data_IF_071174130663
#
_entry.id   IF_071174130663
#
_cell.length_a   1.000
_cell.length_b   1.000
_cell.length_c   1.000
_cell.angle_alpha   90.00
_cell.angle_beta   90.00
_cell.angle_gamma   90.00
#
_symmetry.space_group_name_H-M   'P 1'
#
loop_
_entity.id
_entity.type
_entity.pdbx_description
1 polymer ?
#
# COMPACT_ATOMS: atom_id res chain seq x y z
N UNK A 1 -19.76 -14.80 9.43
CA UNK A 1 -19.44 -13.14 9.22
C UNK A 1 -21.49 -12.98 8.93
N UNK A 2 -21.76 -12.09 10.16
CA UNK A 2 -23.00 -12.07 10.14
C UNK A 2 -23.28 -11.07 8.74
N UNK A 3 -24.92 -11.03 8.49
CA UNK A 3 -24.97 -10.02 7.16
C UNK A 3 -25.02 -8.72 8.08
N UNK A 4 -25.28 -7.91 9.29
CA UNK A 4 -24.97 -7.14 9.48
C UNK A 4 -23.67 -6.66 9.90
N UNK A 5 -22.46 -7.48 9.83
CA UNK A 5 -21.14 -7.10 9.93
C UNK A 5 -20.88 -6.60 8.24
N UNK A 6 -21.02 -7.37 7.57
CA UNK A 6 -20.96 -6.58 5.92
C UNK A 6 -21.96 -5.74 5.79
N UNK A 7 -22.72 -5.58 6.59
CA UNK A 7 -22.82 -3.71 6.23
C UNK A 7 -22.16 -2.74 7.03
N UNK A 8 -21.92 -2.67 7.93
CA UNK A 8 -20.93 -2.17 8.38
C UNK A 8 -19.61 -1.89 7.90
N UNK A 9 -19.27 -2.75 7.19
CA UNK A 9 -17.97 -2.64 6.66
C UNK A 9 -18.14 -1.59 5.53
N UNK A 10 -19.13 -2.18 4.71
CA UNK A 10 -19.37 -0.70 3.92
C UNK A 10 -19.98 0.42 3.90
N UNK A 11 -20.53 0.78 5.29
CA UNK A 11 -20.79 2.26 5.80
C UNK A 11 -19.11 2.53 5.95
N UNK A 12 -18.50 1.69 6.66
CA UNK A 12 -16.75 2.38 6.90
C UNK A 12 -15.98 2.54 5.53
N UNK A 13 -16.03 1.87 4.41
CA UNK A 13 -15.73 2.32 3.24
C UNK A 13 -16.30 3.70 2.27
N UNK A 14 -17.41 4.01 2.65
CA UNK A 14 -18.07 5.05 2.30
C UNK A 14 -17.23 6.21 3.12
N UNK A 15 -17.58 5.74 4.03
CA UNK A 15 -16.69 7.51 5.18
C UNK A 15 -15.68 7.20 5.23
N UNK A 16 -14.73 6.28 4.42
CA UNK A 16 -13.43 6.61 4.38
C UNK A 16 -12.91 7.27 2.74
N UNK A 17 -14.19 7.26 2.07
CA UNK A 17 -14.17 7.81 0.69
C UNK A 17 -14.01 9.47 1.03
N UNK A 18 -14.18 9.86 2.10
CA UNK A 18 -14.58 11.60 2.52
C UNK A 18 -13.12 11.98 3.05
N UNK A 19 -12.58 11.29 3.05
CA UNK A 19 -11.20 11.20 4.35
C UNK A 19 -10.23 11.88 3.31
N UNK A 20 -9.86 13.10 3.86
CA UNK A 20 -8.55 14.10 3.06
C UNK A 20 -7.29 12.81 3.18
N UNK A 21 -7.00 12.44 1.54
CA UNK A 21 -5.92 11.48 1.73
C UNK A 21 -4.28 12.90 0.93
N UNK A 22 -3.75 12.17 1.65
CA UNK A 22 -2.05 12.39 1.55
C UNK A 22 -1.37 11.60 -0.12
N UNK A 23 -1.00 12.46 -1.05
CA UNK A 23 -0.83 12.07 -1.94
C UNK A 23 0.91 11.77 -1.86
N UNK A 24 1.66 11.84 -0.94
CA UNK A 24 2.79 11.66 -0.49
C UNK A 24 3.28 10.38 0.42
N UNK A 25 1.92 10.10 0.80
CA UNK A 25 2.03 8.89 2.04
C UNK A 25 1.29 7.44 0.80
N UNK A 26 2.50 6.43 1.18
CA UNK A 26 2.23 5.24 0.59
C UNK A 26 2.72 4.02 1.83
N UNK A 27 1.44 3.00 1.92
CA UNK A 27 1.54 2.10 2.54
C UNK A 27 1.69 1.16 2.39
N UNK A 28 2.45 0.07 2.84
CA UNK A 28 2.92 -1.81 2.52
C UNK A 28 2.19 -2.42 3.75
N UNK A 29 2.07 -3.46 2.83
CA UNK A 29 1.52 -5.05 3.57
C UNK A 29 1.99 -5.99 2.74
N UNK A 30 1.99 -7.34 3.27
CA UNK A 30 2.09 -8.50 2.78
C UNK A 30 1.77 -9.70 3.38
N UNK A 31 1.20 -10.77 2.72
CA UNK A 31 0.72 -12.04 3.30
C UNK A 31 0.09 -11.80 4.38
N UNK A 32 -1.04 -11.09 4.17
CA UNK A 32 -2.52 -10.97 4.86
C UNK A 32 -2.09 -10.11 6.13
N UNK A 33 -0.94 -9.29 6.25
CA UNK A 33 -0.36 -8.36 6.96
C UNK A 33 0.38 -9.07 7.94
N UNK A 34 0.78 -10.40 7.99
CA UNK A 34 1.50 -11.61 8.91
C UNK A 34 3.24 -11.02 9.12
N UNK A 35 3.20 -11.14 7.44
CA UNK A 35 4.98 -10.63 6.59
C UNK A 35 5.78 -9.54 6.46
N UNK A 36 6.91 -9.09 7.02
CA UNK A 36 7.94 -8.45 6.11
C UNK A 36 8.70 -8.87 4.91
N UNK A 37 8.19 -9.00 3.98
CA UNK A 37 8.30 -10.52 2.81
C UNK A 37 8.21 -9.52 1.21
N UNK A 38 8.94 -10.21 0.22
CA UNK A 38 8.29 -10.55 -0.48
C UNK A 38 8.86 -8.92 -1.61
N UNK A 39 7.83 -8.67 -2.91
CA UNK A 39 8.23 -7.54 -3.77
C UNK A 39 7.96 -6.19 -2.62
N UNK A 40 6.67 -6.21 -1.93
CA UNK A 40 6.44 -5.12 -1.11
C UNK A 40 7.54 -4.50 0.06
N UNK A 41 8.43 -5.81 0.72
CA UNK A 41 9.04 -5.24 1.59
C UNK A 41 10.46 -4.48 0.39
N UNK A 42 10.96 -5.30 -0.57
CA UNK A 42 11.93 -4.22 -1.43
C UNK A 42 11.85 -3.12 -2.28
N UNK A 43 10.32 -3.13 -2.51
CA UNK A 43 10.11 -1.56 -2.69
C UNK A 43 9.90 -0.43 -1.41
N UNK A 44 8.92 -1.27 -0.41
CA UNK A 44 9.40 -0.12 0.55
C UNK A 44 10.97 0.32 0.99
N UNK A 45 11.68 -0.56 1.23
CA UNK A 45 13.15 -0.41 1.51
C UNK A 45 13.98 1.13 0.24
N UNK A 46 13.65 0.63 -0.78
CA UNK A 46 13.93 1.36 -2.05
C UNK A 46 13.31 2.91 -1.88
N UNK A 47 11.98 3.18 -0.65
CA UNK A 47 11.47 4.13 -1.05
C UNK A 47 11.85 4.73 0.12
N UNK A 48 12.72 4.51 1.08
CA UNK A 48 13.32 4.78 2.19
C UNK A 48 14.45 6.13 1.84
N UNK A 49 15.34 5.10 0.92
CA UNK A 49 16.20 6.27 0.60
C UNK A 49 15.85 7.39 0.10
N UNK A 50 15.05 7.56 -0.51
CA UNK A 50 14.44 8.59 -1.32
C UNK A 50 13.02 9.32 -0.60
N UNK A 51 13.45 10.24 0.85
CA UNK A 51 12.67 10.99 1.63
C UNK A 51 11.42 11.35 0.80
N UNK A 52 11.09 11.45 -0.72
CA UNK A 52 10.09 12.33 -1.73
C UNK A 52 8.53 11.92 -1.58
N UNK A 53 8.48 10.56 -1.24
CA UNK A 53 7.20 9.37 -0.57
C UNK A 53 7.71 9.63 0.73
N UNK A 54 6.07 8.91 1.85
CA UNK A 54 6.37 8.71 2.94
C UNK A 54 5.64 7.16 2.67
N UNK A 55 6.61 6.53 3.12
CA UNK A 55 6.72 4.69 3.14
C UNK A 55 6.27 4.38 4.85
N UNK A 56 5.09 3.88 4.63
CA UNK A 56 4.79 3.64 6.11
C UNK A 56 4.04 1.99 5.81
N UNK A 57 5.28 1.18 6.98
CA UNK A 57 3.93 -0.31 6.90
C UNK A 57 3.18 -0.71 7.91
N UNK A 58 2.41 -1.71 7.53
CA UNK A 58 0.93 -1.74 8.06
C UNK A 58 0.92 -3.40 8.07
N UNK A 59 1.02 -4.09 9.50
CA UNK A 59 0.92 -4.94 10.32
C UNK A 59 -0.12 -5.57 10.63
N UNK A 60 -0.26 -7.14 11.00
CA UNK A 60 -1.36 -7.74 12.11
C UNK A 60 -0.91 -8.27 12.57
N UNK A 61 0.34 -8.58 12.88
CA UNK A 61 1.45 -9.14 13.09
C UNK A 61 2.47 -8.45 14.49
N UNK A 62 2.36 -8.96 16.14
CA UNK A 62 2.85 -8.08 16.67
C UNK A 62 4.34 -8.15 16.59
N UNK A 63 5.16 -9.26 16.20
CA UNK A 63 6.34 -9.64 16.41
C UNK A 63 7.38 -8.76 15.09
N UNK A 64 6.52 -8.78 14.35
CA UNK A 64 7.14 -7.75 12.96
C UNK A 64 6.77 -6.62 13.65
N UNK A 65 6.08 -6.28 13.62
CA UNK A 65 6.25 -4.93 14.28
C UNK A 65 7.12 -4.57 15.45
N UNK A 66 7.07 -4.72 16.40
CA UNK A 66 8.53 -4.95 17.51
C UNK A 66 9.39 -5.25 16.59
N UNK A 67 10.12 -6.23 15.71
CA UNK A 67 11.29 -6.42 15.07
C UNK A 67 11.18 -5.23 14.04
N UNK A 68 10.62 -5.03 13.32
CA UNK A 68 10.78 -3.42 12.41
C UNK A 68 10.81 -2.14 13.24
N UNK A 69 10.18 -2.11 14.35
CA UNK A 69 10.70 -1.00 15.22
C UNK A 69 11.48 -1.02 15.53
N UNK A 70 11.91 -1.83 16.08
CA UNK A 70 13.43 -1.82 16.82
C UNK A 70 14.61 -1.24 15.86
N UNK A 71 14.05 -1.91 14.21
CA UNK A 71 14.90 -1.24 13.10
C UNK A 71 14.88 0.10 12.64
N UNK A 72 14.02 0.88 13.94
CA UNK A 72 13.78 2.47 13.54
C UNK A 72 13.07 2.49 11.97
N UNK A 73 12.24 1.80 11.74
CA UNK A 73 11.10 1.82 10.71
C UNK A 73 9.67 2.37 10.72
N UNK A 74 8.87 3.04 10.03
CA UNK A 74 7.39 3.50 10.00
C UNK A 74 6.52 2.82 10.24
N UNK A 75 6.19 1.92 11.32
CA UNK A 75 5.71 0.61 11.25
C UNK A 75 4.13 0.88 12.49
N UNK A 76 3.31 0.32 11.96
CA UNK A 76 1.92 0.57 12.54
C UNK A 76 1.04 -0.84 12.71
N UNK A 77 -0.02 -1.34 13.58
CA UNK A 77 -0.68 -2.38 13.69
C UNK A 77 -1.71 -1.82 12.93
N UNK A 78 -2.84 -2.53 12.51
CA UNK A 78 -3.59 -2.38 11.29
C UNK A 78 -4.50 -2.02 12.22
N UNK A 79 -5.22 -2.13 13.60
CA UNK A 79 -6.26 -2.02 14.26
C UNK A 79 -5.94 -0.81 14.96
N UNK A 80 -4.84 -0.48 15.16
CA UNK A 80 -4.28 0.44 16.24
C UNK A 80 -5.08 2.28 15.57
N UNK A 81 -5.15 3.06 16.69
CA UNK A 81 -5.90 4.22 16.38
C UNK A 81 -4.45 4.68 15.34
N UNK A 82 -3.58 4.93 15.40
CA UNK A 82 -2.66 5.39 14.41
C UNK A 82 -2.37 4.86 13.00
N UNK A 83 -2.77 3.24 13.41
CA UNK A 83 -3.02 2.36 11.86
C UNK A 83 -3.67 2.52 11.20
N UNK A 84 -5.30 2.90 11.87
CA UNK A 84 -6.72 3.64 10.86
C UNK A 84 -5.98 4.53 10.39
N UNK A 85 -5.48 5.45 11.12
CA UNK A 85 -5.23 7.19 10.44
C UNK A 85 -4.18 6.98 9.51
N UNK A 86 -3.11 5.98 9.09
CA UNK A 86 -2.51 6.15 7.87
C UNK A 86 -3.17 5.30 7.04
N UNK A 87 -3.93 4.68 7.14
CA UNK A 87 -4.49 4.04 6.19
C UNK A 87 -5.51 4.53 5.65
N UNK A 88 -6.29 5.13 6.60
CA UNK A 88 -7.75 6.67 5.69
C UNK A 88 -6.79 7.65 5.32
N UNK A 89 -5.51 8.25 5.77
CA UNK A 89 -5.09 8.91 4.73
C UNK A 89 -4.56 8.83 3.94
N UNK A 90 -3.90 7.41 3.51
CA UNK A 90 -2.87 7.06 2.36
C UNK A 90 -3.91 7.64 0.98
N UNK A 91 -2.82 7.90 0.40
CA UNK A 91 -3.37 7.87 -1.45
C UNK A 91 -2.81 6.60 -1.69
N UNK A 92 -1.94 5.89 -1.12
CA UNK A 92 -1.40 4.60 -2.18
C UNK A 92 -1.41 3.45 -1.07
N UNK A 93 -1.55 2.12 -1.51
CA UNK A 93 -1.51 1.16 -0.76
C UNK A 93 -0.64 -0.01 -1.64
N UNK A 94 0.41 -0.72 -1.70
CA UNK A 94 0.80 -1.98 -2.23
C UNK A 94 1.06 -2.99 -1.38
N UNK A 95 0.48 -4.65 -1.87
CA UNK A 95 0.25 -5.44 -1.14
C UNK A 95 0.76 -6.27 -2.44
N UNK A 96 0.99 -7.50 -1.81
CA UNK A 96 1.36 -8.77 -2.18
C UNK A 96 1.40 -10.11 -2.28
N UNK A 97 0.04 -10.31 -1.43
CA UNK A 97 -0.61 -11.29 -1.93
C UNK A 97 -2.18 -10.98 -2.18
N UNK A 98 -2.65 -9.64 -1.46
CA UNK A 98 -4.35 -9.33 -1.83
C UNK A 98 -4.48 -8.22 -1.28
N UNK A 99 -5.59 -8.17 -0.80
CA UNK A 99 -5.96 -6.57 -0.48
C UNK A 99 -5.79 -7.12 0.99
N UNK A 100 -6.24 -8.37 1.52
CA UNK A 100 -6.18 -8.55 2.92
C UNK A 100 -4.93 -8.25 3.53
N UNK A 101 -4.25 -7.85 3.04
CA UNK A 101 -2.71 -7.20 3.62
C UNK A 101 -2.83 -6.33 4.23
N UNK A 102 -4.12 -5.32 4.03
CA UNK A 102 -4.29 -4.64 4.79
C UNK A 102 -5.94 -4.33 5.10
N UNK A 103 -6.35 -2.98 5.59
CA UNK A 103 -7.62 -3.13 6.41
C UNK A 103 -8.32 -2.28 4.64
N UNK A 104 -8.47 -3.11 3.73
CA UNK A 104 -8.88 -2.90 3.11
C UNK A 104 -10.42 -1.43 2.65
N UNK A 105 -11.12 -2.00 4.14
CA UNK A 105 -12.30 -1.24 3.90
C UNK A 105 -11.98 0.56 4.61
N UNK A 106 -10.49 0.68 4.62
CA UNK A 106 -9.77 2.08 5.16
C UNK A 106 -9.32 2.80 3.93
N UNK A 107 -9.52 1.63 2.60
CA UNK A 107 -8.68 2.50 1.80
C UNK A 107 -9.69 2.63 0.47
N UNK A 108 -10.71 3.21 0.65
CA UNK A 108 -11.70 3.51 -0.71
C UNK A 108 -11.07 4.34 -1.83
N UNK A 109 -10.56 5.54 -1.61
CA UNK A 109 -10.54 6.34 -2.66
C UNK A 109 -9.00 6.49 -2.63
N UNK A 110 -8.31 4.95 -2.19
CA UNK A 110 -6.68 5.09 -2.52
C UNK A 110 -6.36 4.14 -3.65
N UNK A 111 -5.55 3.90 -4.57
CA UNK A 111 -4.26 3.73 -5.75
C UNK A 111 -3.85 1.99 -4.65
N UNK A 112 -4.57 1.08 -5.22
CA UNK A 112 -4.01 -0.16 -4.98
C UNK A 112 -2.74 -0.61 -5.83
N UNK A 113 -1.89 -0.97 -5.39
CA UNK A 113 -0.58 -1.53 -6.08
C UNK A 113 -0.26 -3.17 -5.85
N UNK A 114 -0.88 -3.82 -6.85
CA UNK A 114 -0.40 -5.63 -6.70
C UNK A 114 0.84 -5.78 -6.70
N UNK A 115 1.76 -6.20 -5.93
CA UNK A 115 2.90 -6.55 -6.73
C UNK A 115 2.92 -8.08 -7.03
N UNK A 116 2.24 -8.65 -6.75
CA UNK A 116 2.01 -10.26 -6.92
C UNK A 116 3.78 -11.06 -6.39
N UNK A 117 3.41 -12.11 -6.81
CA UNK A 117 4.89 -13.37 -6.64
C UNK A 117 5.56 -12.81 -7.84
N UNK A 118 5.51 -12.18 -8.74
CA UNK A 118 6.68 -11.17 -9.90
C UNK A 118 5.64 -10.53 -10.49
N UNK A 119 6.16 -9.44 -10.47
CA UNK A 119 6.45 -7.86 -11.30
C UNK A 119 5.52 -8.00 -11.88
N UNK A 120 4.12 -8.06 -12.23
CA UNK A 120 2.99 -7.25 -13.02
C UNK A 120 2.97 -6.41 -13.15
N UNK A 121 3.17 -5.80 -14.42
CA UNK A 121 3.39 -4.16 -14.85
C UNK A 121 1.60 -4.36 -15.42
N UNK A 122 0.87 -5.15 -15.31
CA UNK A 122 -0.19 -4.95 -16.74
C UNK A 122 -1.39 -4.04 -16.19
N UNK A 123 -1.73 -3.62 -14.77
CA UNK A 123 -3.34 -3.22 -15.02
C UNK A 123 -3.07 -1.66 -13.52
N UNK A 124 -2.34 -1.47 -14.07
CA UNK A 124 -2.23 0.55 -13.92
C UNK A 124 -3.24 0.97 -14.54
N UNK A 125 -3.32 0.53 -15.90
CA UNK A 125 -4.73 0.40 -16.91
C UNK A 125 -6.11 -0.13 -16.03
N UNK A 126 -6.84 -0.12 -15.49
CA UNK A 126 -8.49 -0.08 -15.45
C UNK A 126 -8.76 1.45 -16.09
N UNK A 127 -8.87 2.06 -17.40
CA UNK A 127 -9.18 1.73 -18.76
C UNK A 127 -10.73 1.67 -18.10
N UNK A 128 -11.30 2.71 -17.03
CA UNK A 128 -12.56 3.09 -17.97
C UNK A 128 -12.80 4.13 -18.65
N UNK A 129 -13.16 4.45 -20.03
CA UNK A 129 -13.21 5.32 -21.28
C UNK A 129 -14.45 6.89 -20.05
N UNK A 130 -14.26 6.81 -18.48
CA UNK A 130 -14.62 8.27 -18.01
C UNK A 130 -13.46 8.96 -18.38
N UNK A 131 -13.76 9.90 -19.47
CA UNK A 131 -13.20 10.74 -19.89
C UNK A 131 -12.88 12.26 -18.93
N UNK A 132 -11.71 12.70 -18.14
CA UNK A 132 -11.31 13.39 -16.99
C UNK A 132 -9.90 13.57 -17.05
N UNK A 133 -9.64 14.42 -17.77
CA UNK A 133 -8.33 14.77 -17.43
C UNK A 133 -7.54 14.91 -16.29
N UNK A 134 -7.27 13.66 -15.43
CA UNK A 134 -6.23 13.83 -14.43
C UNK A 134 -4.82 13.75 -15.07
N UNK A 135 -4.33 15.11 -15.10
CA UNK A 135 -2.26 15.16 -14.89
C UNK A 135 -2.10 14.04 -14.35
N UNK A 136 -1.78 13.01 -14.84
CA UNK A 136 -0.16 12.61 -14.20
C UNK A 136 0.35 12.73 -13.18
N UNK A 137 0.70 13.09 -11.59
CA UNK A 137 0.91 13.84 -10.61
C UNK A 137 2.35 13.35 -10.26
N UNK A 138 3.19 14.54 -9.91
CA UNK A 138 4.85 14.01 -9.58
C UNK A 138 4.49 13.18 -8.92
N UNK A 139 4.27 13.02 -8.18
CA UNK A 139 4.33 11.93 -7.31
C UNK A 139 4.01 9.94 -7.47
N UNK A 140 3.25 10.24 -8.68
CA UNK A 140 2.39 9.20 -9.66
C UNK A 140 3.92 8.81 -10.30
N UNK A 141 4.57 9.37 -10.64
CA UNK A 141 5.93 9.35 -12.03
C UNK A 141 7.01 8.74 -10.77
N UNK A 142 7.00 9.60 -9.83
CA UNK A 142 8.03 8.66 -8.89
C UNK A 142 8.39 8.03 -8.60
N UNK A 143 6.67 7.19 -8.18
CA UNK A 143 6.69 6.04 -7.50
C UNK A 143 6.62 5.20 -8.84
N UNK A 144 6.10 5.25 -10.25
CA UNK A 144 6.23 4.76 -11.41
C UNK A 144 7.90 3.90 -11.62
N UNK A 145 8.56 5.22 -11.31
CA UNK A 145 10.31 4.92 -11.41
C UNK A 145 10.78 4.10 -10.29
N UNK A 146 10.33 4.43 -9.44
CA UNK A 146 10.60 2.69 -8.21
C UNK A 146 10.38 1.38 -8.66
N UNK A 147 9.18 1.29 -9.42
CA UNK A 147 8.39 -0.18 -9.89
C UNK A 147 9.48 -0.51 -10.90
N UNK A 148 9.81 0.58 -11.56
CA UNK A 148 10.48 0.19 -12.74
C UNK A 148 11.79 -0.27 -12.25
N UNK A 149 12.48 0.28 -11.65
CA UNK A 149 14.26 0.36 -11.03
C UNK A 149 13.79 -1.28 -9.79
N UNK A 150 13.04 -1.51 -9.16
CA UNK A 150 12.83 -2.49 -8.84
C UNK A 150 13.23 -4.14 -10.14
N UNK A 151 12.11 -3.59 -10.95
CA UNK A 151 12.28 -4.51 -12.33
C UNK A 151 13.39 -4.44 -12.87
N UNK A 152 14.80 -4.09 -13.22
CA UNK A 152 15.65 -3.88 -13.73
C UNK A 152 16.68 -4.60 -12.61
N UNK A 153 16.53 -4.15 -10.76
CA UNK A 153 16.96 -5.39 -10.27
C UNK A 153 16.62 -6.84 -10.09
N UNK A 154 15.60 -6.70 -9.99
CA UNK A 154 15.02 -8.31 -10.17
C UNK A 154 15.75 -9.20 -11.66
N UNK A 155 15.87 -8.51 -12.71
CA UNK A 155 16.16 -9.22 -13.64
C UNK A 155 17.63 -9.65 -13.77
N UNK A 156 18.37 -8.47 -12.93
CA UNK A 156 19.74 -8.64 -13.01
C UNK A 156 20.08 -9.86 -11.87
N UNK A 157 19.11 -9.98 -11.04
CA UNK A 157 19.81 -11.48 -9.98
C UNK A 157 19.44 -12.39 -10.59
N UNK A 158 18.97 -12.42 -11.78
CA UNK A 158 18.46 -14.01 -12.87
C UNK A 158 19.44 -14.00 -13.51
N UNK A 159 20.68 -13.50 -13.67
CA UNK A 159 22.23 -14.14 -14.46
C UNK A 159 22.99 -13.61 -13.21
#
# INVERSE_FOLDING_TARGET
>A
MSKLGKLFNVCISYISCLCFRNSKKVIFGSWFGNKFADNSKYLFKSMLVDKRLRAIWITKNIDIYNEMKKQGYEVYIHNSLKGIYHQLTASKYCTCTGKDDVSYYLLGNAKHIELWHGIPLKKIMYDDNINNNHKDNDDDNILKKYLKDLKQKSRSSIH
#
